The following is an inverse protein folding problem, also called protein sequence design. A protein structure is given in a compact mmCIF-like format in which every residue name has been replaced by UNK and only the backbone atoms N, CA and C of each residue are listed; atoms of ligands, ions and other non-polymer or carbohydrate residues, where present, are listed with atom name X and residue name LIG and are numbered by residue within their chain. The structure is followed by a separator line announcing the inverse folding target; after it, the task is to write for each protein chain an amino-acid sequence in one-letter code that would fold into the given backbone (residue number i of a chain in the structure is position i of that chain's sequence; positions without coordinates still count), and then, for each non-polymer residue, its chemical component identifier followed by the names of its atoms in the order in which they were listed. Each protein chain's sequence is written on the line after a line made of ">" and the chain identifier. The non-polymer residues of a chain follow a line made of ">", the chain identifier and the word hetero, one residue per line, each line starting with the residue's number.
data_IF_477788384424
#
_entry.id   IF_477788384424
#
_cell.length_a   1.000
_cell.length_b   1.000
_cell.length_c   1.000
_cell.angle_alpha   90.00
_cell.angle_beta   90.00
_cell.angle_gamma   90.00
#
_symmetry.space_group_name_H-M   'P 1'
#
loop_
_entity.id
_entity.type
_entity.pdbx_description
1 polymer ?
#
# COMPACT_ATOMS: atom_id res chain seq x y z
N UNK A 1 31.77 -3.09 12.06
CA UNK A 1 30.56 -3.35 12.74
C UNK A 1 29.24 -3.12 12.56
N UNK A 2 28.78 -4.06 11.78
CA UNK A 2 27.07 -3.95 10.83
C UNK A 2 25.92 -3.78 12.27
N UNK A 3 25.87 -2.56 12.30
CA UNK A 3 24.32 -2.60 13.11
C UNK A 3 23.88 -3.42 13.04
N UNK A 4 23.34 -4.50 13.37
CA UNK A 4 22.19 -5.62 13.37
C UNK A 4 20.90 -5.72 14.00
N UNK A 5 20.68 -4.45 14.87
CA UNK A 5 19.51 -4.27 15.90
C UNK A 5 18.88 -3.09 14.95
N UNK A 6 17.53 -3.60 15.00
CA UNK A 6 16.33 -3.04 14.78
C UNK A 6 16.23 -1.95 15.78
N UNK A 7 16.31 -0.46 15.39
CA UNK A 7 15.82 0.53 16.63
C UNK A 7 14.52 0.18 17.10
N UNK A 8 14.90 -0.08 18.15
CA UNK A 8 13.99 -0.66 19.69
C UNK A 8 13.29 0.87 20.03
N UNK A 9 12.98 2.14 18.60
CA UNK A 9 12.49 3.55 19.43
C UNK A 9 10.81 3.42 19.62
N UNK A 10 10.24 4.08 20.57
CA UNK A 10 9.22 4.51 20.97
C UNK A 10 8.68 4.90 19.87
N UNK A 11 7.58 4.48 19.32
CA UNK A 11 6.53 4.99 18.12
C UNK A 11 5.42 5.85 18.54
N UNK A 12 5.20 6.96 17.87
CA UNK A 12 4.29 7.68 17.81
C UNK A 12 3.67 7.18 16.69
N UNK A 13 2.01 6.37 16.54
CA UNK A 13 1.68 6.16 15.00
C UNK A 13 0.57 6.75 14.94
N UNK A 14 0.12 7.81 13.90
CA UNK A 14 -0.66 8.31 13.28
C UNK A 14 -2.11 7.41 13.19
N UNK A 15 -3.25 7.40 13.69
CA UNK A 15 -4.53 6.35 13.97
C UNK A 15 -5.11 6.54 12.48
N UNK A 16 -5.97 5.30 11.80
CA UNK A 16 -6.64 5.53 10.41
C UNK A 16 -7.55 6.55 10.71
N UNK A 17 -8.41 7.28 11.87
CA UNK A 17 -9.40 8.38 11.37
C UNK A 17 -8.60 9.39 11.70
N UNK A 18 -7.29 9.41 11.29
CA UNK A 18 -6.85 10.59 10.45
C UNK A 18 -6.94 10.78 9.07
N UNK A 19 -7.02 9.11 8.65
CA UNK A 19 -7.19 9.26 7.09
C UNK A 19 -8.37 9.64 6.51
N UNK A 20 -9.90 9.43 7.17
CA UNK A 20 -11.09 9.67 7.47
C UNK A 20 -11.07 10.58 6.98
N UNK A 21 -10.61 11.78 7.83
CA UNK A 21 -11.08 13.37 7.69
C UNK A 21 -9.98 13.89 6.82
N UNK A 22 -8.66 13.06 5.98
CA UNK A 22 -8.24 13.87 5.11
C UNK A 22 -8.38 14.47 4.08
N UNK A 23 -7.96 15.55 3.93
CA UNK A 23 -8.07 16.26 2.25
C UNK A 23 -7.92 15.03 0.97
N UNK A 24 -6.84 15.02 1.22
CA UNK A 24 -6.28 14.16 0.77
C UNK A 24 -5.39 13.07 1.40
N UNK A 25 -5.03 11.31 0.71
CA UNK A 25 -4.04 10.68 0.86
C UNK A 25 -3.68 10.25 0.04
N UNK A 26 -2.23 10.23 -0.52
CA UNK A 26 -1.26 9.64 -1.24
C UNK A 26 -0.88 8.17 -0.73
N UNK A 27 -0.64 7.00 -0.89
CA UNK A 27 -0.29 6.08 -1.00
C UNK A 27 1.25 5.95 -1.85
N UNK A 28 2.31 5.85 -1.50
CA UNK A 28 3.17 5.26 -2.29
C UNK A 28 4.10 3.82 -1.93
N UNK A 29 4.28 3.08 -2.81
CA UNK A 29 4.38 1.69 -3.35
C UNK A 29 5.63 1.48 -4.05
N UNK A 30 7.04 1.11 -4.33
CA UNK A 30 8.21 0.61 -5.36
C UNK A 30 8.60 -0.49 -3.99
N UNK A 31 9.37 -1.02 -4.88
CA UNK A 31 10.18 -2.35 -5.29
C UNK A 31 9.45 -3.44 -5.05
N UNK A 32 10.03 -4.61 -5.47
CA UNK A 32 9.16 -5.74 -5.90
C UNK A 32 8.80 -6.80 -4.49
N UNK A 33 9.11 -6.21 -3.84
CA UNK A 33 9.01 -6.67 -2.37
C UNK A 33 7.08 -6.23 -1.73
N UNK A 34 7.15 -5.56 -2.33
CA UNK A 34 5.55 -4.61 -2.32
C UNK A 34 4.67 -4.97 -2.50
N UNK A 35 4.80 -6.08 -4.22
CA UNK A 35 4.06 -6.87 -4.86
C UNK A 35 3.25 -7.36 -4.27
N UNK A 36 3.14 -8.33 -3.13
CA UNK A 36 1.92 -9.38 -2.83
C UNK A 36 1.21 -8.04 -2.17
N UNK A 37 1.43 -7.21 -0.98
CA UNK A 37 1.08 -6.58 -0.11
C UNK A 37 0.32 -5.62 -0.84
N UNK A 38 0.80 -5.05 -2.06
CA UNK A 38 -0.22 -4.27 -3.09
C UNK A 38 -1.14 -4.51 -3.51
N UNK A 39 -1.46 -6.45 -3.88
CA UNK A 39 -2.46 -6.91 -4.77
C UNK A 39 -3.34 -7.15 -3.33
N UNK A 40 -3.03 -7.16 -2.58
CA UNK A 40 -3.45 -7.48 -1.43
C UNK A 40 -4.71 -6.13 -0.75
N UNK A 41 -3.71 -5.63 -0.79
CA UNK A 41 -4.50 -3.97 -0.64
C UNK A 41 -5.65 -3.45 -1.31
N UNK A 42 -5.13 -4.17 -2.21
CA UNK A 42 -6.33 -3.16 -3.54
C UNK A 42 -7.12 -4.23 -4.31
N UNK A 43 -7.14 -5.34 -4.71
CA UNK A 43 -7.65 -6.71 -5.70
C UNK A 43 -8.43 -7.92 -3.96
N UNK A 44 -7.49 -7.87 -2.95
CA UNK A 44 -7.68 -8.84 -2.03
C UNK A 44 -9.36 -8.74 -1.33
N UNK A 45 -9.46 -10.33 -0.69
CA UNK A 45 -10.65 -9.92 0.12
C UNK A 45 -10.41 -8.85 1.08
N UNK A 46 -11.63 -8.32 1.86
CA UNK A 46 -11.54 -7.39 2.87
C UNK A 46 -11.07 -7.96 4.61
N UNK A 47 -10.25 -7.63 4.61
CA UNK A 47 -9.47 -7.67 5.86
C UNK A 47 -8.70 -6.49 5.92
N UNK A 48 -8.95 -5.97 6.74
CA UNK A 48 -8.14 -4.75 7.30
C UNK A 48 -7.26 -4.66 8.36
N UNK A 49 -8.02 -5.76 9.17
CA UNK A 49 -7.04 -6.06 10.49
C UNK A 49 -5.94 -6.88 9.94
N UNK A 50 -5.90 -7.67 8.92
CA UNK A 50 -4.04 -8.38 8.25
C UNK A 50 -3.52 -7.54 7.29
N UNK A 51 -4.72 -6.59 6.38
CA UNK A 51 -4.18 -6.05 5.74
C UNK A 51 -4.54 -4.21 5.50
N UNK A 52 -3.65 -3.49 6.82
CA UNK A 52 -4.48 -1.81 6.92
C UNK A 52 -4.48 -1.20 6.09
N UNK A 53 -3.61 -1.17 4.87
CA UNK A 53 -3.54 -0.82 3.92
C UNK A 53 -4.59 -0.38 2.98
N UNK A 54 -5.64 -1.47 2.93
CA UNK A 54 -7.44 -1.45 2.73
C UNK A 54 -8.18 -0.76 3.27
N UNK A 55 -8.03 0.30 4.28
CA UNK A 55 -8.48 1.39 4.79
C UNK A 55 -8.00 2.78 3.85
N UNK A 56 -7.09 2.77 3.28
CA UNK A 56 -6.89 3.76 1.85
C UNK A 56 -6.96 2.92 0.79
N UNK A 57 -8.15 2.69 0.33
CA UNK A 57 -8.72 1.68 -1.10
C UNK A 57 -8.68 2.97 -2.08
N UNK A 58 -8.16 3.16 -3.16
CA UNK A 58 -8.16 3.99 -4.57
C UNK A 58 -9.87 4.73 -4.11
N UNK A 59 -9.59 5.91 -3.91
CA UNK A 59 -10.94 6.78 -4.38
C UNK A 59 -10.91 8.37 -4.68
N UNK A 60 -11.86 9.05 -4.90
CA UNK A 60 -11.73 10.50 -5.49
C UNK A 60 -10.69 11.47 -4.63
N UNK A 61 -10.42 11.03 -3.24
CA UNK A 61 -9.59 11.05 -2.38
C UNK A 61 -8.57 10.62 -2.19
N UNK A 62 -8.12 9.02 -2.51
CA UNK A 62 -7.32 8.54 -2.57
C UNK A 62 -6.41 7.80 -3.49
N UNK A 63 -5.13 8.21 -3.53
CA UNK A 63 -4.62 8.05 -5.06
C UNK A 63 -2.96 7.18 -4.17
N UNK A 64 -2.90 6.35 -5.24
CA UNK A 64 -1.37 4.94 -5.23
C UNK A 64 -0.71 5.74 -6.16
N UNK A 65 0.39 5.32 -5.65
CA UNK A 65 1.48 5.96 -7.06
C UNK A 65 2.05 4.47 -6.72
N UNK A 66 2.39 3.68 -7.89
CA UNK A 66 2.77 2.70 -7.47
C UNK A 66 4.01 2.14 -8.74
N UNK A 67 5.25 1.99 -8.58
CA UNK A 67 6.06 1.72 -9.23
C UNK A 67 5.91 0.53 -10.31
N UNK A 68 6.44 -0.03 -11.22
CA UNK A 68 6.04 -1.16 -12.13
C UNK A 68 6.73 -2.19 -11.18
N UNK A 69 7.48 -2.59 -10.35
CA UNK A 69 8.26 -3.87 -9.54
C UNK A 69 7.01 -3.83 -8.59
N UNK A 70 6.46 -3.22 -7.83
CA UNK A 70 5.50 -2.99 -6.84
C UNK A 70 4.00 -3.49 -7.77
N UNK A 71 3.67 -3.10 -8.91
CA UNK A 71 2.58 -3.79 -9.50
C UNK A 71 2.55 -4.85 -10.32
N UNK A 72 3.69 -5.72 -9.85
CA UNK A 72 4.01 -6.97 -10.51
C UNK A 72 2.73 -7.71 -10.63
N UNK A 73 2.36 -8.61 -9.41
CA UNK A 73 1.14 -9.09 -9.37
C UNK A 73 -0.02 -8.51 -9.56
N UNK A 74 -0.28 -7.10 -9.76
CA UNK A 74 -1.31 -6.41 -10.48
C UNK A 74 -1.30 -6.50 -12.00
N UNK A 75 -0.50 -6.41 -12.88
CA UNK A 75 -0.58 -6.53 -14.29
C UNK A 75 -0.36 -7.72 -14.91
N UNK A 76 0.08 -9.07 -13.76
CA UNK A 76 -0.15 -10.43 -13.92
C UNK A 76 -1.37 -10.35 -14.51
N UNK A 77 -2.65 -10.13 -14.26
CA UNK A 77 -3.92 -10.41 -14.82
C UNK A 77 -4.83 -9.23 -15.41
N UNK A 78 -3.41 -7.98 -15.96
CA UNK A 78 -3.89 -7.10 -16.95
C UNK A 78 -3.54 -7.76 -18.04
N UNK A 79 -4.87 -8.11 -18.89
CA UNK A 79 -5.38 -8.00 -20.61
C UNK A 79 -4.20 -6.97 -20.50
N UNK A 80 -3.10 -6.78 -21.39
CA UNK A 80 -3.05 -5.00 -22.12
C UNK A 80 -4.28 -5.19 -23.11
N UNK A 81 -4.68 -4.10 -22.27
CA UNK A 81 -5.80 -3.14 -23.24
C UNK A 81 -5.16 -3.10 -24.86
N UNK A 82 -6.45 -3.35 -25.78
CA UNK A 82 -6.13 -2.73 -27.22
C UNK A 82 -5.63 -1.59 -27.46
N UNK A 83 -4.69 -1.48 -28.34
CA UNK A 83 -3.93 -0.09 -28.73
C UNK A 83 -4.77 0.72 -29.31
#
# INVERSE_FOLDING_TARGET
>A
EEVTAEPHVARITVTPPVLGVARRVVVVATGAEKARPVAAALRGPEDPVRVPAQLVRPSSRVRWVIDRAAAGELLRDAQPGPQ
#
